data_IF_310145421592
#
_entry.id   IF_310145421592
#
_cell.length_a   1.000
_cell.length_b   1.000
_cell.length_c   1.000
_cell.angle_alpha   90.00
_cell.angle_beta   90.00
_cell.angle_gamma   90.00
#
_symmetry.space_group_name_H-M   'P 1'
#
loop_
_entity.id
_entity.type
_entity.pdbx_description
1 polymer ?
#
# COMPACT_ATOMS: atom_id res chain seq x y z
N UNK A 1 -52.95 -37.79 19.08
CA UNK A 1 -51.19 -38.07 19.48
C UNK A 1 -50.63 -37.06 18.30
N UNK A 2 -50.35 -35.93 18.93
CA UNK A 2 -49.47 -35.11 18.16
C UNK A 2 -48.41 -35.30 17.83
N UNK A 3 -47.92 -35.60 16.66
CA UNK A 3 -46.31 -36.14 16.46
C UNK A 3 -45.36 -34.54 16.14
N UNK A 4 -44.64 -34.84 17.45
CA UNK A 4 -43.79 -33.68 17.09
C UNK A 4 -42.35 -33.73 16.33
N UNK A 5 -42.42 -33.15 14.82
CA UNK A 5 -41.08 -33.01 14.45
C UNK A 5 -39.76 -32.53 14.81
N UNK A 6 -39.01 -33.34 15.14
CA UNK A 6 -37.75 -32.39 15.56
C UNK A 6 -37.26 -31.88 14.25
N UNK A 7 -37.04 -30.98 13.85
CA UNK A 7 -36.23 -30.08 12.87
C UNK A 7 -34.83 -29.85 13.67
N UNK A 8 -33.71 -30.40 12.84
CA UNK A 8 -32.26 -30.49 13.05
C UNK A 8 -31.88 -29.40 12.39
N UNK A 9 -32.32 -27.83 12.75
CA UNK A 9 -31.56 -27.09 12.15
C UNK A 9 -29.91 -27.19 12.15
N UNK A 10 -29.29 -27.82 11.69
CA UNK A 10 -27.89 -27.79 11.52
C UNK A 10 -27.30 -26.27 11.15
N UNK A 11 -26.60 -25.29 11.55
CA UNK A 11 -26.21 -24.71 10.69
C UNK A 11 -24.77 -24.70 10.30
N UNK A 12 -25.05 -24.65 8.80
CA UNK A 12 -23.47 -25.09 8.18
C UNK A 12 -22.39 -23.85 8.27
N UNK A 13 -21.33 -24.29 8.56
CA UNK A 13 -20.42 -23.84 8.88
C UNK A 13 -20.24 -22.19 7.70
N UNK A 14 -20.24 -21.58 8.36
CA UNK A 14 -19.68 -20.05 7.87
C UNK A 14 -18.53 -20.10 7.02
N UNK A 15 -18.37 -20.19 5.72
CA UNK A 15 -16.86 -20.03 5.18
C UNK A 15 -16.37 -18.28 5.31
N UNK A 16 -15.45 -18.44 5.65
CA UNK A 16 -14.49 -16.89 5.57
C UNK A 16 -13.62 -16.90 4.82
N UNK A 17 -14.17 -16.58 2.95
CA UNK A 17 -13.44 -16.65 2.15
C UNK A 17 -12.03 -15.97 2.59
N UNK A 18 -10.62 -15.51 1.65
CA UNK A 18 -9.77 -14.96 1.93
C UNK A 18 -8.91 -14.96 0.67
N UNK A 19 -8.03 -13.77 0.32
CA UNK A 19 -7.68 -13.74 -0.70
C UNK A 19 -6.46 -12.82 -0.55
N UNK A 20 -5.35 -12.99 -1.17
CA UNK A 20 -3.91 -12.31 -1.05
C UNK A 20 -3.68 -11.55 -2.08
N UNK A 21 -3.17 -10.11 -2.04
CA UNK A 21 -2.75 -9.45 -3.04
C UNK A 21 -1.38 -8.73 -3.11
N UNK A 22 -0.50 -8.83 -3.88
CA UNK A 22 0.41 -7.89 -3.50
C UNK A 22 0.97 -6.56 -4.28
N UNK A 23 1.47 -6.17 -3.46
CA UNK A 23 1.85 -4.28 -3.78
C UNK A 23 2.95 -4.19 -4.37
N UNK A 24 4.05 -3.74 -5.66
CA UNK A 24 5.14 -3.39 -6.20
C UNK A 24 5.56 -2.10 -6.26
N UNK A 25 6.30 -1.56 -5.24
CA UNK A 25 6.92 -0.38 -5.39
C UNK A 25 8.82 -0.71 -5.76
N UNK A 26 8.58 -0.01 -7.16
CA UNK A 26 10.20 0.28 -7.68
C UNK A 26 11.07 1.46 -7.18
N UNK A 27 12.49 1.37 -7.07
CA UNK A 27 12.90 2.59 -7.30
C UNK A 27 14.35 2.85 -7.90
N UNK A 28 14.30 3.15 -9.03
CA UNK A 28 15.55 3.31 -10.11
C UNK A 28 15.70 4.34 -10.37
N UNK A 29 17.15 4.54 -10.91
CA UNK A 29 17.59 5.68 -11.39
C UNK A 29 17.39 5.88 -12.55
N UNK A 30 17.25 6.88 -13.50
CA UNK A 30 16.59 7.86 -14.61
C UNK A 30 17.39 9.19 -14.69
N UNK A 31 17.98 9.06 -15.64
CA UNK A 31 18.74 10.75 -16.01
C UNK A 31 19.04 11.23 -14.70
N UNK A 32 19.46 10.76 -13.99
CA UNK A 32 20.33 10.82 -12.97
C UNK A 32 19.08 11.32 -11.30
N UNK A 33 18.12 11.21 -11.78
CA UNK A 33 16.92 11.52 -10.89
C UNK A 33 16.67 10.36 -10.34
N UNK A 34 15.69 10.55 -9.48
CA UNK A 34 15.30 9.24 -8.36
C UNK A 34 13.65 8.72 -9.10
N UNK A 35 13.79 8.04 -9.82
CA UNK A 35 12.28 7.29 -10.50
C UNK A 35 11.53 6.64 -9.54
N UNK A 36 10.12 6.50 -9.25
CA UNK A 36 9.35 5.49 -8.95
C UNK A 36 8.44 4.58 -9.60
N UNK A 37 8.21 3.62 -10.01
CA UNK A 37 7.28 2.78 -10.62
C UNK A 37 6.58 1.78 -9.85
N UNK A 38 5.15 1.37 -9.84
CA UNK A 38 3.92 0.85 -8.51
C UNK A 38 3.08 -0.04 -9.33
N UNK A 39 2.93 -1.00 -8.73
CA UNK A 39 1.69 -1.86 -9.47
C UNK A 39 1.04 -3.12 -8.57
N UNK A 40 -0.01 -3.02 -8.55
CA UNK A 40 -0.88 -4.24 -7.54
C UNK A 40 -1.47 -5.08 -8.29
N UNK A 41 -1.28 -6.49 -7.71
CA UNK A 41 -2.38 -7.53 -8.24
C UNK A 41 -3.95 -7.07 -7.58
N UNK A 42 -4.32 -6.27 -6.78
CA UNK A 42 -5.34 -5.92 -6.04
C UNK A 42 -6.38 -5.56 -6.69
N UNK A 43 -7.62 -6.00 -7.14
CA UNK A 43 -8.59 -5.28 -8.39
C UNK A 43 -9.43 -4.29 -7.37
N UNK A 44 -8.13 -3.53 -6.79
CA UNK A 44 -8.80 -2.23 -6.19
C UNK A 44 -7.40 -1.46 -5.73
N UNK A 45 -7.82 -0.06 -5.45
CA UNK A 45 -6.58 0.51 -5.07
C UNK A 45 -6.62 0.88 -4.08
N UNK A 46 -5.41 1.31 -3.10
CA UNK A 46 -5.60 1.81 -1.62
C UNK A 46 -5.75 3.10 -1.20
N UNK A 47 -6.99 2.97 -0.12
CA UNK A 47 -7.91 4.02 0.14
C UNK A 47 -6.87 5.21 0.53
N UNK A 48 -6.81 6.42 -0.38
CA UNK A 48 -6.17 7.83 -0.46
C UNK A 48 -4.89 7.19 -0.54
N UNK A 49 -4.56 6.19 -1.38
CA UNK A 49 -3.31 5.52 -1.79
C UNK A 49 -2.39 6.79 -2.30
N UNK A 50 -0.98 6.87 -1.68
CA UNK A 50 0.26 8.03 -1.64
C UNK A 50 1.35 7.19 -2.27
N UNK A 51 1.79 7.78 -2.80
CA UNK A 51 3.87 7.26 -3.56
C UNK A 51 4.34 8.38 -2.54
N UNK A 52 5.23 8.02 -1.61
CA UNK A 52 6.06 8.81 -1.15
C UNK A 52 7.69 8.80 -1.04
N UNK A 53 8.01 9.60 -0.92
CA UNK A 53 9.42 9.46 -0.67
C UNK A 53 10.41 10.61 0.49
N UNK A 54 11.28 10.22 1.37
CA UNK A 54 11.70 10.54 2.88
C UNK A 54 12.94 10.31 3.23
N UNK A 55 13.49 11.35 3.46
CA UNK A 55 14.74 12.13 3.99
C UNK A 55 15.21 11.24 4.79
N UNK A 56 15.95 10.61 5.41
CA UNK A 56 16.43 10.19 6.77
C UNK A 56 17.22 8.98 7.22
N UNK A 57 17.30 8.60 8.55
CA UNK A 57 17.82 7.62 8.63
C UNK A 57 16.98 6.41 8.56
N UNK A 58 15.80 6.02 8.77
CA UNK A 58 14.98 5.30 8.90
C UNK A 58 12.95 5.85 8.52
N UNK A 59 12.16 4.82 8.15
CA UNK A 59 10.90 5.18 8.29
C UNK A 59 10.12 5.75 9.13
N UNK A 60 9.54 7.10 8.86
CA UNK A 60 9.09 7.94 9.95
C UNK A 60 7.73 6.51 10.68
N UNK A 61 7.95 7.07 11.96
CA UNK A 61 7.02 6.26 12.58
C UNK A 61 5.24 6.64 11.95
N UNK A 62 5.51 7.85 11.84
CA UNK A 62 3.88 8.25 11.30
C UNK A 62 4.24 8.52 9.77
N UNK A 63 3.83 7.41 8.79
CA UNK A 63 4.22 7.78 7.33
C UNK A 63 3.70 9.45 6.77
N UNK A 64 2.89 10.40 7.06
CA UNK A 64 3.33 11.99 7.17
C UNK A 64 3.86 12.69 7.18
N UNK A 65 4.80 12.02 8.24
CA UNK A 65 6.23 13.33 8.21
C UNK A 65 7.23 12.83 7.91
N UNK A 66 8.28 14.07 7.44
CA UNK A 66 9.87 13.98 6.99
C UNK A 66 9.84 13.86 5.37
N UNK A 67 8.18 13.89 4.66
CA UNK A 67 7.96 13.50 2.90
C UNK A 67 8.92 14.46 2.27
N UNK A 68 9.32 14.50 1.63
CA UNK A 68 10.10 15.36 0.32
C UNK A 68 10.01 15.19 -1.04
N UNK A 69 8.94 14.05 -1.70
CA UNK A 69 8.31 14.39 -2.67
C UNK A 69 7.13 13.11 -2.24
N UNK A 70 5.71 13.52 -2.69
CA UNK A 70 4.84 12.72 -3.03
C UNK A 70 3.84 13.06 -4.23
N UNK A 71 2.94 11.61 -4.38
CA UNK A 71 1.51 11.82 -5.66
C UNK A 71 0.91 10.97 -5.14
N UNK A 72 -0.03 11.01 -5.71
CA UNK A 72 -1.61 10.25 -5.60
C UNK A 72 -0.85 8.95 -6.31
N UNK A 73 -1.54 7.65 -5.40
CA UNK A 73 -0.91 6.09 -6.69
C UNK A 73 -2.09 6.34 -7.86
N UNK A 74 -2.76 6.85 -8.14
CA UNK A 74 -3.95 7.20 -9.53
C UNK A 74 -2.85 8.18 -10.42
N UNK A 75 -1.72 8.57 -10.39
CA UNK A 75 -1.17 9.29 -11.23
C UNK A 75 -0.47 8.82 -12.56
N UNK A 76 0.16 8.10 -12.00
CA UNK A 76 1.39 7.64 -13.25
C UNK A 76 2.14 6.18 -12.48
N UNK A 77 1.70 5.13 -12.81
CA UNK A 77 2.07 4.16 -11.87
C UNK A 77 3.61 3.54 -12.44
N UNK A 78 3.54 3.63 -13.98
CA UNK A 78 4.62 3.24 -15.39
C UNK A 78 5.46 4.56 -15.00
N UNK A 79 5.82 5.06 -14.06
CA UNK A 79 7.47 6.06 -13.91
C UNK A 79 6.86 7.05 -13.56
N UNK A 80 7.62 7.74 -12.40
CA UNK A 80 7.54 8.83 -11.92
C UNK A 80 8.77 9.27 -11.40
N UNK A 81 9.23 11.12 -12.22
CA UNK A 81 10.47 11.54 -11.74
C UNK A 81 9.54 12.14 -10.49
N UNK A 82 10.69 11.80 -9.30
CA UNK A 82 10.28 12.32 -7.89
C UNK A 82 10.70 14.21 -7.82
N UNK A 83 11.60 14.40 -8.73
CA UNK A 83 12.31 15.55 -8.84
C UNK A 83 13.57 15.58 -7.75
N UNK A 84 13.48 14.39 -7.57
CA UNK A 84 15.14 14.68 -6.34
C UNK A 84 16.30 13.57 -7.70
N UNK A 85 17.49 14.16 -6.88
CA UNK A 85 18.29 13.33 -7.11
C UNK A 85 18.60 12.26 -7.17
N UNK A 86 18.76 10.53 -7.72
CA UNK A 86 19.10 9.21 -7.70
C UNK A 86 20.07 9.39 -6.16
N UNK A 87 20.43 8.18 -5.65
CA UNK A 87 21.57 8.92 -4.18
C UNK A 87 21.06 7.48 -3.31
N UNK A 88 21.86 7.00 -2.40
CA UNK A 88 21.84 5.95 -1.43
C UNK A 88 20.69 6.65 -0.43
N UNK A 89 19.88 6.36 0.53
CA UNK A 89 19.19 6.63 1.73
C UNK A 89 18.01 7.61 1.81
N UNK A 90 17.60 7.46 -0.19
CA UNK A 90 16.10 7.34 0.00
C UNK A 90 15.25 6.53 0.48
N UNK A 91 14.06 6.70 1.35
CA UNK A 91 13.15 5.94 1.82
C UNK A 91 12.36 5.97 1.45
N UNK A 92 11.33 5.31 0.22
CA UNK A 92 10.27 5.15 -1.12
C UNK A 92 9.36 4.40 0.28
N UNK A 93 7.66 4.83 -0.03
CA UNK A 93 6.91 4.20 -0.02
C UNK A 93 5.54 4.25 -0.49
N UNK A 94 4.48 3.37 -0.10
CA UNK A 94 3.50 3.02 -0.83
C UNK A 94 2.84 2.89 0.28
N UNK A 95 1.66 4.31 0.47
CA UNK A 95 0.79 4.90 1.89
C UNK A 95 -0.43 4.33 1.40
N UNK A 96 -1.15 3.94 2.28
CA UNK A 96 -2.69 3.49 2.50
C UNK A 96 -3.10 4.27 3.68
N UNK A 97 -4.27 5.12 3.45
CA UNK A 97 -5.37 5.64 4.84
C UNK A 97 -6.07 4.15 5.54
N UNK A 98 -6.16 3.77 6.57
CA UNK A 98 -6.86 2.76 7.00
C UNK A 98 -8.21 2.94 7.31
N UNK A 99 -9.08 2.19 6.51
CA UNK A 99 -10.22 2.05 6.68
C UNK A 99 -10.93 2.36 8.21
N UNK A 100 -12.15 3.13 8.21
CA UNK A 100 -12.80 4.08 7.31
C UNK A 100 -12.26 5.22 7.14
N UNK A 101 -11.18 5.88 8.39
CA UNK A 101 -10.33 6.76 7.80
C UNK A 101 -9.61 7.20 9.06
N UNK A 102 -8.59 6.32 9.18
CA UNK A 102 -7.70 6.34 10.14
C UNK A 102 -6.67 6.79 9.70
N UNK A 103 -5.45 6.59 10.54
CA UNK A 103 -4.34 7.04 10.44
C UNK A 103 -3.81 6.40 8.89
N UNK A 104 -2.55 6.95 8.57
CA UNK A 104 -1.74 6.16 6.94
C UNK A 104 -0.92 5.28 7.66
N UNK A 105 -0.69 4.49 6.65
CA UNK A 105 -0.23 3.16 6.65
C UNK A 105 0.66 2.84 6.16
N UNK A 106 1.91 1.90 5.89
CA UNK A 106 2.90 1.24 4.95
C UNK A 106 1.99 0.32 4.60
N UNK A 107 2.03 0.01 2.74
CA UNK A 107 1.71 -0.60 2.47
C UNK A 107 2.96 -1.56 1.63
N UNK A 108 4.21 -0.75 1.47
CA UNK A 108 5.28 -1.24 0.78
C UNK A 108 6.16 0.20 1.06
N UNK A 109 7.23 -0.74 1.58
CA UNK A 109 8.70 0.30 1.90
C UNK A 109 9.67 -0.12 1.06
N UNK A 110 10.81 0.43 0.44
CA UNK A 110 11.55 0.46 -0.62
C UNK A 110 12.76 1.42 0.48
N UNK A 111 14.10 0.76 0.30
CA UNK A 111 15.40 1.85 0.38
C UNK A 111 15.84 1.86 -0.50
N UNK A 112 16.76 3.04 -1.05
CA UNK A 112 17.86 2.95 -2.24
C UNK A 112 18.49 2.61 -1.66
N UNK A 113 19.63 1.80 -2.09
CA UNK A 113 20.91 1.29 -1.49
C UNK A 113 22.11 2.01 -2.36
#
# INVERSE_FOLDING_TARGET
>A
MVSTRHITDQAQAVQTPSASYTWYLSAYQLHGNLWLSWQTTAPFRAQQGQIMVYSGQFFPANPQDNVRAWQWDNVSSNGWDTGLPWGSGWYCAWNAQRSPNGPYAYAVQVVTA
#
